data_IF_326843182795
#
_entry.id   IF_326843182795
#
_cell.length_a   1.000
_cell.length_b   1.000
_cell.length_c   1.000
_cell.angle_alpha   90.00
_cell.angle_beta   90.00
_cell.angle_gamma   90.00
#
_symmetry.space_group_name_H-M   'P 1'
#
loop_
_entity.id
_entity.type
_entity.pdbx_description
1 polymer ?
#
# COMPACT_ATOMS: atom_id res chain seq x y z
N UNK A 1 17.29 15.39 2.36
CA UNK A 1 17.93 13.83 2.89
C UNK A 1 18.01 13.14 1.33
N UNK A 2 19.12 13.58 0.67
CA UNK A 2 19.60 12.46 0.13
C UNK A 2 19.59 10.80 0.79
N UNK A 3 18.72 9.97 -0.42
CA UNK A 3 18.93 8.74 0.10
C UNK A 3 19.95 8.36 -1.00
N UNK A 4 21.52 8.34 -0.56
CA UNK A 4 22.53 7.40 -1.27
C UNK A 4 22.46 6.43 -1.09
N UNK A 5 22.85 5.39 -1.81
CA UNK A 5 22.89 3.85 -2.10
C UNK A 5 23.61 4.05 -0.65
N UNK A 6 23.08 2.83 -0.23
CA UNK A 6 23.59 2.38 1.21
C UNK A 6 24.49 1.25 0.95
N UNK A 7 25.84 1.54 1.63
CA UNK A 7 26.40 0.01 1.11
C UNK A 7 25.84 -1.34 1.16
N UNK A 8 26.29 -2.32 0.53
CA UNK A 8 26.12 -3.93 0.81
C UNK A 8 26.48 -4.19 1.40
N UNK A 9 25.84 -5.61 2.00
CA UNK A 9 26.59 -6.63 3.17
C UNK A 9 28.01 -6.80 2.47
N UNK A 10 29.66 -6.95 3.32
CA UNK A 10 30.27 -6.97 3.07
C UNK A 10 30.52 -8.07 4.19
N UNK A 11 31.24 -9.77 3.41
CA UNK A 11 31.85 -10.93 4.09
C UNK A 11 33.16 -10.39 5.18
N UNK A 12 34.20 -9.40 4.14
CA UNK A 12 35.14 -9.27 4.91
C UNK A 12 35.13 -8.36 6.20
N UNK A 13 33.57 -7.76 6.77
CA UNK A 13 33.40 -7.48 7.88
C UNK A 13 32.79 -8.50 8.84
N UNK A 14 33.70 -8.63 10.02
CA UNK A 14 33.37 -9.48 11.08
C UNK A 14 32.34 -9.03 11.98
N UNK A 15 32.00 -7.99 11.64
CA UNK A 15 30.66 -7.73 12.99
C UNK A 15 29.71 -8.33 11.88
N UNK A 16 29.36 -8.08 10.36
CA UNK A 16 28.42 -8.11 9.54
C UNK A 16 28.43 -10.02 9.40
N UNK A 17 29.55 -10.51 9.38
CA UNK A 17 29.67 -11.77 10.00
C UNK A 17 29.55 -12.35 10.56
N UNK A 18 29.49 -11.83 11.91
CA UNK A 18 28.88 -12.72 13.39
C UNK A 18 27.10 -12.05 13.25
N UNK A 19 27.01 -11.27 12.30
CA UNK A 19 25.22 -11.06 12.32
C UNK A 19 24.88 -12.32 11.64
N UNK A 20 25.67 -12.83 10.95
CA UNK A 20 24.68 -13.51 9.70
C UNK A 20 24.55 -15.03 10.61
N UNK A 21 25.84 -15.47 10.76
CA UNK A 21 25.90 -16.98 12.04
C UNK A 21 25.14 -16.97 12.85
N UNK A 22 25.11 -15.74 13.19
CA UNK A 22 23.34 -15.61 14.32
C UNK A 22 21.85 -15.62 13.57
N UNK A 23 21.78 -15.49 12.41
CA UNK A 23 20.82 -15.57 12.03
C UNK A 23 20.55 -16.71 11.11
N UNK A 24 21.66 -17.78 10.96
CA UNK A 24 22.11 -19.32 10.38
C UNK A 24 21.59 -19.64 11.40
N UNK A 25 22.05 -19.78 12.61
CA UNK A 25 21.81 -20.78 13.46
C UNK A 25 19.94 -20.26 14.51
N UNK A 26 19.80 -19.34 14.24
CA UNK A 26 18.62 -18.87 14.98
C UNK A 26 17.39 -19.93 13.47
N UNK A 27 17.70 -19.70 12.44
CA UNK A 27 16.93 -20.09 11.55
C UNK A 27 16.93 -22.10 11.54
N UNK A 28 18.43 -22.62 12.20
CA UNK A 28 18.10 -23.58 11.72
C UNK A 28 17.63 -24.28 12.94
N UNK A 29 17.32 -23.50 14.30
CA UNK A 29 16.56 -23.89 15.43
C UNK A 29 15.26 -23.65 15.27
N UNK A 30 14.75 -22.57 14.95
CA UNK A 30 13.29 -22.37 14.79
C UNK A 30 12.68 -22.00 13.53
N UNK A 31 13.32 -22.18 12.64
CA UNK A 31 12.55 -22.44 10.91
C UNK A 31 13.03 -23.43 9.84
N UNK A 32 12.94 -24.68 10.23
CA UNK A 32 13.68 -26.04 10.04
C UNK A 32 13.45 -25.75 7.99
N UNK A 33 12.57 -25.21 7.61
CA UNK A 33 11.82 -24.98 6.28
C UNK A 33 12.91 -24.48 5.56
N UNK A 34 13.96 -23.57 6.56
CA UNK A 34 14.60 -22.41 5.88
C UNK A 34 16.23 -22.69 6.13
N UNK A 35 17.02 -23.08 4.74
CA UNK A 35 17.85 -23.79 4.78
C UNK A 35 19.34 -22.90 4.75
N UNK A 36 20.41 -23.01 5.61
CA UNK A 36 21.25 -22.07 5.54
C UNK A 36 21.88 -21.51 4.21
N UNK A 37 22.18 -22.18 3.29
CA UNK A 37 22.28 -21.39 1.86
C UNK A 37 21.35 -20.13 1.77
N UNK A 38 20.03 -20.47 2.02
CA UNK A 38 18.63 -19.42 1.53
C UNK A 38 19.29 -18.07 2.26
N UNK A 39 19.43 -18.23 3.79
CA UNK A 39 19.83 -17.13 4.86
C UNK A 39 20.96 -16.26 4.05
N UNK A 40 22.42 -17.39 3.67
CA UNK A 40 23.18 -16.37 3.73
C UNK A 40 23.02 -16.31 2.01
N UNK A 41 22.29 -16.51 0.71
CA UNK A 41 22.02 -15.64 -0.07
C UNK A 41 21.09 -14.04 0.34
N UNK A 42 20.46 -14.76 1.33
CA UNK A 42 19.29 -13.23 1.72
C UNK A 42 20.15 -12.16 1.99
N UNK A 43 20.99 -12.55 2.78
CA UNK A 43 21.62 -11.68 3.60
C UNK A 43 22.54 -10.54 2.63
N UNK A 44 23.27 -11.46 1.27
CA UNK A 44 24.19 -10.75 0.59
C UNK A 44 23.46 -9.60 -0.09
N UNK A 45 22.01 -10.10 -0.76
CA UNK A 45 21.04 -9.28 -0.92
C UNK A 45 20.87 -8.02 -0.41
N UNK A 46 21.29 -7.97 1.28
CA UNK A 46 20.92 -6.80 1.89
C UNK A 46 21.73 -5.71 2.04
N UNK A 47 21.79 -4.35 2.53
CA UNK A 47 22.45 -3.53 2.72
C UNK A 47 23.53 -4.30 4.46
N UNK A 48 24.39 -3.55 4.59
CA UNK A 48 25.12 -3.69 5.54
C UNK A 48 24.53 -3.46 7.10
N UNK A 49 23.68 -2.24 6.79
CA UNK A 49 23.03 -1.51 7.80
C UNK A 49 22.03 -2.37 8.50
N UNK A 50 20.97 -3.23 7.22
CA UNK A 50 19.98 -3.73 7.75
C UNK A 50 19.91 -5.03 8.44
N UNK A 51 21.29 -5.71 8.52
CA UNK A 51 22.16 -6.67 9.12
C UNK A 51 21.98 -6.06 10.23
N UNK A 52 22.75 -5.42 11.37
CA UNK A 52 22.79 -4.49 12.28
C UNK A 52 21.08 -4.22 12.76
N UNK A 53 20.59 -3.98 12.12
CA UNK A 53 19.30 -3.33 12.62
C UNK A 53 18.19 -4.38 12.76
N UNK A 54 18.36 -5.65 12.47
CA UNK A 54 16.93 -6.64 12.37
C UNK A 54 17.15 -7.60 13.31
N UNK A 55 16.49 -8.21 13.97
CA UNK A 55 16.42 -9.32 14.92
C UNK A 55 16.58 -10.30 13.66
N UNK A 56 17.14 -11.92 14.67
CA UNK A 56 17.02 -12.83 13.82
C UNK A 56 15.57 -12.92 13.31
N UNK A 57 14.73 -13.24 14.29
CA UNK A 57 13.29 -13.70 13.82
C UNK A 57 13.10 -12.19 13.04
N UNK A 58 12.64 -11.54 12.76
CA UNK A 58 12.59 -10.54 12.09
C UNK A 58 13.10 -10.68 10.15
N UNK A 59 14.25 -10.77 10.75
CA UNK A 59 15.12 -11.59 9.62
C UNK A 59 14.56 -12.69 8.63
N UNK A 60 13.84 -13.65 9.55
CA UNK A 60 13.33 -14.96 9.22
C UNK A 60 12.27 -14.86 7.96
N UNK A 61 11.17 -13.85 8.81
CA UNK A 61 10.17 -13.03 8.41
C UNK A 61 10.06 -12.60 7.39
N UNK A 62 11.30 -11.49 6.69
CA UNK A 62 11.83 -11.08 6.01
C UNK A 62 12.11 -11.71 4.34
N UNK A 63 12.75 -12.79 5.02
CA UNK A 63 13.16 -13.93 4.07
C UNK A 63 11.91 -14.48 3.79
N UNK A 64 10.87 -14.63 4.29
CA UNK A 64 9.67 -15.52 3.67
C UNK A 64 9.40 -14.73 2.58
N UNK A 65 9.07 -13.09 3.10
CA UNK A 65 8.49 -12.56 2.48
C UNK A 65 8.87 -12.01 1.09
N UNK A 66 10.48 -12.26 1.25
CA UNK A 66 11.60 -11.85 -0.31
C UNK A 66 10.93 -13.36 -0.73
N UNK A 67 10.75 -14.55 -0.39
CA UNK A 67 10.80 -15.92 -1.19
C UNK A 67 8.88 -15.44 -1.78
N UNK A 68 8.02 -14.90 -1.32
CA UNK A 68 6.73 -15.08 -1.82
C UNK A 68 6.87 -14.04 -2.80
N UNK A 69 7.63 -12.87 -2.86
CA UNK A 69 7.41 -11.69 -3.63
C UNK A 69 8.85 -11.31 -4.98
N UNK A 70 9.63 -12.42 -4.93
CA UNK A 70 10.72 -12.66 -5.78
C UNK A 70 10.04 -13.00 -6.79
N UNK A 71 10.40 -12.27 -8.00
CA UNK A 71 9.98 -13.01 -9.30
C UNK A 71 8.43 -12.02 -9.80
N UNK A 72 8.40 -11.59 -9.03
CA UNK A 72 6.96 -10.82 -8.90
C UNK A 72 6.34 -9.57 -9.23
N UNK A 73 5.05 -8.82 -9.73
CA UNK A 73 5.29 -7.42 -9.73
C UNK A 73 4.42 -7.02 -8.49
N UNK A 74 4.15 -7.56 -7.17
CA UNK A 74 3.54 -7.71 -6.20
C UNK A 74 4.03 -7.01 -4.93
N UNK A 75 3.01 -6.46 -3.69
CA UNK A 75 2.81 -5.73 -3.15
C UNK A 75 2.11 -6.95 -1.21
N UNK A 76 3.56 -6.99 -0.90
CA UNK A 76 2.97 -7.99 0.48
C UNK A 76 2.71 -6.91 1.75
N UNK A 77 2.16 -7.09 2.39
CA UNK A 77 1.34 -6.52 3.89
C UNK A 77 1.10 -7.48 4.77
N UNK A 78 2.01 -7.26 5.97
CA UNK A 78 2.15 -8.22 7.35
C UNK A 78 1.69 -7.20 9.17
N UNK A 79 0.70 -7.51 9.38
CA UNK A 79 0.76 -7.35 10.52
C UNK A 79 1.44 -8.01 11.51
N UNK A 80 2.70 -7.41 12.43
CA UNK A 80 3.86 -8.17 13.18
C UNK A 80 3.20 -7.35 14.69
N UNK A 81 3.26 -8.50 15.66
CA UNK A 81 3.17 -7.95 16.99
C UNK A 81 4.51 -7.41 17.37
N UNK A 82 4.66 -6.23 18.38
CA UNK A 82 5.94 -5.91 18.72
C UNK A 82 5.55 -6.38 20.37
N UNK A 83 6.95 -6.38 20.94
CA UNK A 83 7.03 -6.88 22.51
C UNK A 83 6.64 -6.18 23.29
N UNK A 84 6.12 -4.45 22.86
CA UNK A 84 5.32 -3.64 23.52
C UNK A 84 3.89 -3.58 22.99
N UNK A 85 2.75 -4.17 24.11
CA UNK A 85 1.33 -4.60 23.39
C UNK A 85 1.02 -2.74 23.24
N UNK A 86 1.58 -1.56 23.35
CA UNK A 86 1.09 -0.55 23.26
C UNK A 86 1.28 -0.18 21.36
N UNK A 87 2.43 -1.06 20.78
CA UNK A 87 2.56 -0.61 19.57
C UNK A 87 2.07 -2.20 18.35
N UNK A 88 1.70 -1.59 17.65
CA UNK A 88 1.65 -2.92 16.49
C UNK A 88 3.08 -2.24 15.38
N UNK A 89 3.91 -3.55 14.95
CA UNK A 89 4.12 -3.44 13.63
C UNK A 89 3.66 -3.74 12.31
N UNK A 90 3.62 -2.85 11.04
CA UNK A 90 2.63 -3.00 10.11
C UNK A 90 4.34 -3.03 8.96
N UNK A 91 4.44 -4.34 8.53
CA UNK A 91 5.27 -4.28 6.83
C UNK A 91 4.90 -4.13 5.76
N UNK A 92 5.56 -3.69 4.98
CA UNK A 92 5.26 -3.66 3.72
C UNK A 92 6.24 -3.77 2.73
N UNK A 93 6.35 -4.46 1.67
CA UNK A 93 7.26 -4.52 0.89
C UNK A 93 6.85 -5.02 -0.66
N UNK A 94 7.32 -4.00 -1.07
CA UNK A 94 7.00 -3.96 -2.96
C UNK A 94 8.41 -4.03 -3.80
N UNK A 95 7.75 -4.69 -4.77
CA UNK A 95 8.78 -4.92 -5.60
C UNK A 95 8.55 -3.99 -6.80
N UNK A 96 10.20 -3.16 -7.08
CA UNK A 96 10.09 -2.42 -7.77
C UNK A 96 9.63 -0.77 -7.94
N UNK A 97 9.74 -0.55 -6.94
CA UNK A 97 8.77 0.65 -6.39
C UNK A 97 9.68 1.76 -5.83
N UNK A 98 9.55 3.09 -6.07
CA UNK A 98 10.07 4.11 -5.27
C UNK A 98 10.05 3.95 -4.03
N UNK A 99 11.46 3.88 -3.25
CA UNK A 99 11.09 4.06 -1.71
C UNK A 99 10.91 5.40 -1.23
N UNK A 100 11.04 6.62 -1.48
CA UNK A 100 10.36 7.58 -0.98
C UNK A 100 8.90 7.68 -1.41
N UNK A 101 8.42 7.33 -2.16
CA UNK A 101 6.63 7.22 -2.97
C UNK A 101 6.28 6.10 -2.35
N UNK A 102 6.17 5.04 -1.67
CA UNK A 102 6.09 3.78 -1.34
C UNK A 102 5.85 4.85 0.69
N UNK A 103 7.17 5.15 0.99
CA UNK A 103 6.63 5.78 2.42
C UNK A 103 5.95 6.96 2.65
N UNK A 104 6.11 7.86 1.74
CA UNK A 104 5.06 8.69 1.70
C UNK A 104 3.69 8.17 1.82
N UNK A 105 3.26 7.40 0.65
CA UNK A 105 1.73 7.10 0.69
C UNK A 105 1.41 6.01 1.59
N UNK A 106 2.10 4.79 2.37
CA UNK A 106 1.81 4.69 3.28
C UNK A 106 0.99 5.27 4.65
N UNK A 107 2.31 6.41 4.78
CA UNK A 107 2.40 7.52 5.96
C UNK A 107 0.91 8.44 6.02
N UNK A 108 0.81 8.63 4.71
CA UNK A 108 -0.70 9.42 4.34
C UNK A 108 -1.58 8.50 4.95
N UNK A 109 -1.80 7.01 3.94
CA UNK A 109 -3.17 6.12 4.05
C UNK A 109 -3.34 5.46 5.50
N UNK A 110 -1.90 5.80 6.66
CA UNK A 110 -1.99 5.23 8.42
C UNK A 110 -2.77 6.64 8.60
N UNK A 111 -2.44 7.63 8.48
CA UNK A 111 -2.32 8.51 9.24
C UNK A 111 -4.28 9.70 8.94
N UNK A 112 -4.70 8.67 8.00
CA UNK A 112 -6.54 8.97 7.70
C UNK A 112 -6.85 7.93 8.77
N UNK A 113 -6.26 6.83 9.49
CA UNK A 113 -7.31 5.75 10.42
C UNK A 113 -6.78 6.48 11.61
N UNK A 114 -6.27 7.67 12.23
CA UNK A 114 -5.61 7.98 13.38
C UNK A 114 -4.53 7.11 13.58
N UNK A 115 -3.83 6.90 12.46
CA UNK A 115 -2.18 6.17 13.37
C UNK A 115 -1.29 6.34 12.86
N UNK A 116 -0.68 6.93 14.34
CA UNK A 116 0.39 7.29 14.23
C UNK A 116 1.54 6.71 14.46
N UNK A 117 2.84 7.36 13.68
CA UNK A 117 3.76 6.10 13.39
C UNK A 117 5.03 7.00 13.71
N UNK A 118 4.83 5.90 15.32
CA UNK A 118 6.35 5.88 16.14
C UNK A 118 7.70 6.23 15.60
N UNK A 119 7.71 4.77 14.52
CA UNK A 119 9.08 4.34 13.74
C UNK A 119 8.93 3.98 12.74
N UNK A 120 9.77 4.49 11.39
CA UNK A 120 9.67 4.03 10.20
C UNK A 120 11.56 3.01 9.90
N UNK A 121 11.15 2.49 9.25
CA UNK A 121 12.50 1.70 8.70
C UNK A 121 12.27 1.33 7.07
N UNK A 122 13.12 1.75 6.59
CA UNK A 122 13.23 1.35 5.12
C UNK A 122 14.81 0.92 4.72
N UNK A 123 14.28 -0.05 3.71
CA UNK A 123 15.93 -1.11 3.69
C UNK A 123 15.60 -1.26 2.24
N UNK A 124 16.05 -1.92 1.43
CA UNK A 124 15.79 -2.50 0.16
C UNK A 124 16.99 -3.77 0.01
N UNK A 125 16.14 -5.04 -1.06
CA UNK A 125 16.82 -6.03 -0.68
C UNK A 125 16.58 -6.08 -2.47
N UNK A 126 18.35 -6.81 -3.22
CA UNK A 126 18.53 -6.64 -4.48
C UNK A 126 17.95 -7.94 -5.02
N UNK A 127 16.94 -8.22 -5.60
CA UNK A 127 16.86 -9.17 -6.68
C UNK A 127 17.04 -9.67 -7.95
N UNK A 128 18.17 -8.88 -8.36
CA UNK A 128 18.90 -9.30 -9.09
C UNK A 128 18.14 -8.84 -10.29
N UNK A 129 18.39 -9.88 -11.42
CA UNK A 129 17.32 -9.58 -12.89
C UNK A 129 16.17 -8.87 -12.62
N UNK A 130 15.41 -9.83 -11.64
CA UNK A 130 14.22 -8.84 -11.45
C UNK A 130 13.56 -7.81 -10.31
N UNK A 131 15.26 -6.94 -10.10
CA UNK A 131 14.88 -5.28 -9.64
C UNK A 131 15.20 -5.59 -8.28
N UNK A 132 14.33 -4.76 -7.41
CA UNK A 132 14.50 -4.31 -5.91
C UNK A 132 13.37 -4.67 -5.52
N UNK A 133 13.43 -5.05 -4.27
CA UNK A 133 12.50 -5.08 -2.81
C UNK A 133 13.06 -4.22 -2.19
N UNK A 134 11.96 -2.65 -1.97
CA UNK A 134 11.48 -1.65 -1.30
C UNK A 134 10.57 -2.10 -0.16
N UNK A 135 11.45 -2.49 1.22
CA UNK A 135 10.93 -2.93 2.57
C UNK A 135 10.97 -2.02 3.68
N UNK A 136 9.83 -1.68 3.73
CA UNK A 136 9.17 -0.74 4.79
C UNK A 136 8.80 -1.42 6.05
N UNK A 137 8.95 -0.70 7.03
CA UNK A 137 8.61 -0.79 8.62
C UNK A 137 7.99 0.03 9.47
N UNK A 138 7.21 -0.26 9.67
CA UNK A 138 6.51 1.09 10.39
C UNK A 138 5.88 0.71 11.77
N UNK A 139 6.29 0.98 12.96
CA UNK A 139 6.00 0.95 14.56
C UNK A 139 5.23 2.33 14.76
N UNK A 140 3.93 1.42 14.72
CA UNK A 140 2.39 2.21 15.10
C UNK A 140 1.74 1.98 16.26
N UNK A 141 1.12 3.29 16.60
CA UNK A 141 0.38 3.78 17.72
C UNK A 141 -1.01 4.35 17.36
N UNK A 142 -1.93 3.47 17.93
CA UNK A 142 -3.32 4.40 18.04
C UNK A 142 -3.76 4.64 19.46
N UNK A 143 -4.80 5.44 19.94
CA UNK A 143 -5.53 5.77 21.18
C UNK A 143 -6.56 4.99 20.96
N UNK A 144 -6.84 3.93 20.38
CA UNK A 144 -8.04 3.08 20.37
C UNK A 144 -7.25 2.20 20.72
N UNK A 145 -6.28 1.58 21.07
CA UNK A 145 -5.89 -0.01 21.23
C UNK A 145 -4.98 -0.56 19.43
N UNK A 146 -3.89 -1.55 19.80
CA UNK A 146 -3.23 -2.18 18.85
C UNK A 146 -4.30 -2.73 17.70
N UNK A 147 -3.61 -2.76 16.30
CA UNK A 147 -4.35 -3.48 15.29
C UNK A 147 -4.32 -4.75 15.88
N UNK A 148 -5.04 -5.29 15.36
CA UNK A 148 -5.64 -6.75 15.01
C UNK A 148 -5.90 -7.43 14.16
N UNK A 149 -5.36 -8.24 13.92
CA UNK A 149 -5.03 -8.93 12.27
C UNK A 149 -6.48 -9.68 11.60
N UNK A 150 -7.76 -10.05 12.37
CA UNK A 150 -8.72 -9.89 12.34
C UNK A 150 -9.92 -8.81 11.92
N UNK A 151 -9.10 -7.61 12.73
CA UNK A 151 -10.07 -6.62 12.55
C UNK A 151 -10.55 -5.98 11.43
N UNK A 152 -11.81 -5.53 10.99
CA UNK A 152 -12.47 -5.22 9.93
C UNK A 152 -11.58 -3.81 9.55
N UNK A 153 -11.12 -3.28 10.67
CA UNK A 153 -10.51 -1.68 10.45
C UNK A 153 -8.72 -2.27 9.47
N UNK A 154 -7.63 -3.46 10.21
CA UNK A 154 -7.30 -4.00 9.55
C UNK A 154 -7.35 -4.34 8.18
N UNK A 155 -8.22 -5.15 8.06
CA UNK A 155 -8.47 -5.94 6.57
C UNK A 155 -8.56 -4.66 5.62
N UNK A 156 -9.16 -3.47 5.92
CA UNK A 156 -9.28 -2.08 4.77
C UNK A 156 -7.91 -1.71 4.63
N UNK A 157 -6.87 -1.16 5.92
CA UNK A 157 -5.91 -0.82 5.88
C UNK A 157 -5.11 -1.91 4.62
N UNK A 158 -5.14 -3.26 5.29
CA UNK A 158 -3.96 -3.86 3.96
C UNK A 158 -4.30 -4.17 2.72
N UNK A 159 -5.47 -4.47 2.22
CA UNK A 159 -6.10 -4.01 1.15
C UNK A 159 -5.18 -2.92 0.59
N UNK A 160 -5.82 -1.87 1.35
CA UNK A 160 -5.23 -0.28 0.48
C UNK A 160 -4.00 0.02 0.37
N UNK A 161 -3.16 -0.81 1.41
CA UNK A 161 -1.58 -0.92 1.44
C UNK A 161 -1.31 -1.82 0.06
N UNK A 162 -1.41 -2.83 0.30
CA UNK A 162 -1.39 -3.80 -1.10
C UNK A 162 -1.94 -3.26 -2.65
N UNK A 163 -2.57 -1.77 -2.88
CA UNK A 163 -3.25 -1.84 -4.02
C UNK A 163 -2.65 -0.33 -4.02
N UNK A 164 -1.63 0.46 -3.17
CA UNK A 164 -0.62 1.53 -3.36
C UNK A 164 -0.08 1.70 -4.19
N UNK A 165 0.60 0.77 -4.58
CA UNK A 165 1.63 0.46 -6.13
C UNK A 165 1.31 1.31 -7.11
N UNK A 166 -0.04 0.79 -7.21
CA UNK A 166 -0.66 0.94 -8.43
C UNK A 166 -2.10 2.05 -8.50
N UNK A 167 -2.05 2.80 -7.53
CA UNK A 167 -3.31 3.58 -7.37
C UNK A 167 -2.62 5.15 -8.20
N UNK A 168 -3.63 5.74 -8.90
CA UNK A 168 -3.11 7.06 -9.52
C UNK A 168 -2.74 7.93 -8.00
N UNK A 169 -1.64 8.95 -8.28
CA UNK A 169 -1.73 9.96 -7.04
C UNK A 169 -3.09 10.69 -6.95
N UNK A 170 -3.61 11.24 -7.86
CA UNK A 170 -4.80 12.41 -7.87
C UNK A 170 -6.04 11.20 -7.31
N UNK A 171 -6.36 9.50 -7.00
CA UNK A 171 -7.42 9.44 -6.42
C UNK A 171 -6.90 9.45 -5.18
N UNK A 172 -5.41 8.80 -4.88
CA UNK A 172 -4.93 9.70 -3.50
C UNK A 172 -5.27 10.34 -3.02
N UNK A 173 -4.94 11.24 -3.77
CA UNK A 173 -5.28 13.07 -3.19
C UNK A 173 -6.58 12.96 -2.76
N UNK A 174 -7.63 12.81 -3.61
CA UNK A 174 -9.04 12.74 -3.52
C UNK A 174 -9.43 11.97 -2.39
N UNK A 175 -8.92 10.72 -1.98
CA UNK A 175 -9.67 9.97 -1.38
C UNK A 175 -9.25 11.01 0.22
N UNK A 176 -7.57 11.66 0.36
CA UNK A 176 -7.37 12.40 1.85
C UNK A 176 -8.44 13.75 1.81
N UNK A 177 -8.64 14.27 0.46
CA UNK A 177 -8.71 15.89 0.59
C UNK A 177 -10.89 15.60 1.07
N UNK A 178 -11.37 14.43 0.95
CA UNK A 178 -12.34 14.38 1.06
C UNK A 178 -12.87 13.21 2.44
N UNK A 179 -13.33 13.98 3.41
CA UNK A 179 -13.66 12.77 4.65
C UNK A 179 -15.33 12.23 4.41
N UNK A 180 -14.59 10.96 4.53
CA UNK A 180 -15.86 9.59 4.48
C UNK A 180 -15.92 9.21 2.80
N UNK A 181 -14.75 9.76 1.73
CA UNK A 181 -14.44 9.36 0.57
C UNK A 181 -13.34 7.89 0.80
N UNK A 182 -14.08 6.75 0.80
CA UNK A 182 -12.41 5.44 0.74
C UNK A 182 -12.38 5.77 -0.74
N UNK A 183 -10.98 5.14 -0.79
CA UNK A 183 -9.57 5.01 -2.07
C UNK A 183 -10.55 4.17 -2.81
N UNK A 184 -11.27 3.12 -2.46
CA UNK A 184 -11.59 2.40 -3.80
C UNK A 184 -13.33 3.38 -4.32
N UNK A 185 -13.28 4.39 -3.83
CA UNK A 185 -14.50 5.26 -4.34
C UNK A 185 -13.53 6.53 -5.13
N UNK A 186 -12.27 6.91 -4.80
CA UNK A 186 -11.82 7.86 -5.58
C UNK A 186 -10.82 7.14 -6.65
N UNK A 187 -10.67 5.76 -6.23
CA UNK A 187 -9.95 4.84 -7.82
C UNK A 187 -11.06 4.48 -8.94
N UNK A 188 -12.12 4.54 -8.44
CA UNK A 188 -13.67 4.77 -9.44
C UNK A 188 -13.79 5.63 -10.12
N UNK A 189 -13.83 6.88 -9.11
CA UNK A 189 -14.33 8.08 -9.66
C UNK A 189 -12.61 8.86 -10.61
N UNK A 190 -11.60 8.29 -10.62
CA UNK A 190 -10.85 8.78 -11.40
C UNK A 190 -10.80 7.97 -12.58
N UNK A 191 -11.17 6.90 -12.45
CA UNK A 191 -11.48 6.30 -13.73
C UNK A 191 -12.37 6.63 -14.40
N UNK A 192 -13.62 7.03 -13.81
CA UNK A 192 -14.93 7.61 -14.57
C UNK A 192 -14.02 9.32 -15.31
N UNK A 193 -13.10 9.97 -14.36
CA UNK A 193 -12.66 11.09 -14.88
C UNK A 193 -12.00 11.04 -16.15
N UNK A 194 -11.38 9.67 -16.04
CA UNK A 194 -10.32 9.45 -17.23
C UNK A 194 -10.96 8.90 -18.61
N UNK A 195 -12.66 8.13 -18.48
CA UNK A 195 -13.29 8.01 -19.12
C UNK A 195 -13.74 9.29 -20.29
N UNK A 196 -14.39 10.17 -19.22
CA UNK A 196 -14.93 11.49 -19.67
C UNK A 196 -14.32 12.00 -20.30
N UNK A 197 -12.97 12.33 -20.01
CA UNK A 197 -11.78 13.35 -20.64
C UNK A 197 -11.24 12.71 -21.90
N UNK A 198 -11.40 11.27 -21.71
CA UNK A 198 -11.75 10.22 -23.40
C UNK A 198 -12.56 10.99 -24.02
N UNK A 199 -13.62 10.75 -24.00
CA UNK A 199 -14.80 10.95 -24.89
C UNK A 199 -14.68 12.33 -25.23
N UNK A 200 -14.94 13.30 -24.21
CA UNK A 200 -15.26 14.49 -24.34
C UNK A 200 -14.10 15.76 -24.39
N UNK A 201 -12.93 15.33 -24.44
CA UNK A 201 -11.59 16.22 -25.04
C UNK A 201 -11.82 16.70 -26.33
N UNK A 202 -12.28 15.80 -27.02
CA UNK A 202 -12.45 16.27 -28.57
C UNK A 202 -13.31 17.50 -28.96
N UNK A 203 -14.31 16.94 -28.23
CA UNK A 203 -15.97 18.44 -28.29
C UNK A 203 -15.41 19.93 -27.65
N UNK A 204 -14.71 19.64 -26.68
CA UNK A 204 -14.05 21.30 -26.02
C UNK A 204 -12.86 20.54 -25.35
N UNK A 205 -11.63 20.67 -25.37
CA UNK A 205 -10.35 20.85 -24.79
C UNK A 205 -10.29 21.36 -23.33
N UNK A 206 -10.54 22.59 -23.16
CA UNK A 206 -10.64 23.05 -22.62
C UNK A 206 -12.03 22.96 -21.29
N UNK A 207 -13.43 22.79 -21.83
CA UNK A 207 -14.09 22.50 -20.71
C UNK A 207 -14.22 21.16 -20.10
N UNK A 208 -13.47 20.02 -20.54
CA UNK A 208 -13.80 19.02 -20.46
C UNK A 208 -11.61 17.94 -20.05
N UNK A 209 -10.89 19.36 -19.45
CA UNK A 209 -9.66 19.13 -19.50
C UNK A 209 -9.48 18.20 -18.00
N UNK A 210 -9.24 17.02 -17.86
CA UNK A 210 -8.43 16.18 -16.28
C UNK A 210 -8.90 17.31 -15.16
N UNK A 211 -7.90 18.44 -15.07
CA UNK A 211 -8.03 19.73 -14.11
C UNK A 211 -9.66 19.85 -13.74
N UNK A 212 -10.24 20.33 -14.78
CA UNK A 212 -11.56 20.77 -14.62
C UNK A 212 -12.55 19.59 -14.06
N UNK A 213 -12.43 18.42 -14.88
CA UNK A 213 -13.24 17.52 -14.33
C UNK A 213 -13.19 16.98 -12.90
N UNK A 214 -11.77 16.74 -12.81
CA UNK A 214 -11.50 16.86 -11.13
C UNK A 214 -12.01 17.86 -10.59
N UNK A 215 -11.40 19.25 -10.52
CA UNK A 215 -12.58 20.25 -10.05
C UNK A 215 -13.62 19.95 -9.93
N UNK A 216 -14.62 19.72 -10.54
CA UNK A 216 -15.59 19.59 -10.67
C UNK A 216 -16.61 18.69 -9.63
N UNK A 217 -15.69 17.61 -10.17
CA UNK A 217 -15.90 16.08 -9.14
C UNK A 217 -15.66 16.72 -7.79
N UNK A 218 -14.57 17.33 -6.93
CA UNK A 218 -14.20 17.46 -5.93
C UNK A 218 -15.47 18.76 -5.65
N UNK A 219 -15.74 19.53 -6.39
CA UNK A 219 -17.35 20.53 -6.03
C UNK A 219 -18.14 19.92 -5.28
N UNK A 220 -18.87 18.50 -6.65
CA UNK A 220 -19.83 18.09 -6.16
C UNK A 220 -19.83 16.13 -5.68
N UNK A 221 -19.05 16.06 -4.80
CA UNK A 221 -18.46 14.50 -4.12
C UNK A 221 -19.53 14.24 -3.57
N UNK A 222 -20.63 15.05 -3.03
CA UNK A 222 -21.38 13.60 -2.71
C UNK A 222 -22.33 13.41 -3.92
N UNK A 223 -22.21 13.45 -4.49
CA UNK A 223 -23.06 13.26 -6.03
C UNK A 223 -22.60 12.05 -6.54
N UNK A 224 -20.90 12.76 -6.81
CA UNK A 224 -20.00 12.04 -7.25
C UNK A 224 -20.03 10.11 -6.32
N UNK A 225 -19.80 10.15 -5.38
CA UNK A 225 -20.11 9.43 -4.35
C UNK A 225 -21.03 8.11 -4.60
N UNK A 226 -22.26 8.96 -4.70
CA UNK A 226 -23.48 7.83 -4.91
C UNK A 226 -23.51 7.42 -6.54
N UNK A 227 -22.74 8.29 -7.31
CA UNK A 227 -22.20 7.27 -8.58
C UNK A 227 -21.36 6.76 -8.47
N UNK A 228 -19.93 6.92 -7.34
CA UNK A 228 -19.32 5.88 -7.17
C UNK A 228 -20.01 4.44 -6.32
N UNK A 229 -20.85 4.76 -5.41
CA UNK A 229 -21.51 3.10 -5.06
C UNK A 229 -22.31 2.98 -5.83
N UNK A 230 -22.87 3.31 -6.83
CA UNK A 230 -24.00 3.00 -7.69
C UNK A 230 -23.41 1.44 -8.41
N UNK A 231 -21.71 2.27 -9.15
CA UNK A 231 -21.23 1.77 -9.98
C UNK A 231 -20.50 0.38 -8.89
N UNK A 232 -19.89 0.42 -7.96
CA UNK A 232 -19.38 -0.18 -7.02
C UNK A 232 -20.04 -1.39 -6.49
N UNK A 233 -21.76 -1.12 -6.47
CA UNK A 233 -22.99 -1.95 -6.16
C UNK A 233 -22.99 -3.16 -7.29
N UNK A 234 -23.22 -2.23 -8.62
CA UNK A 234 -23.79 -3.14 -9.83
C UNK A 234 -22.43 -4.10 -9.94
N UNK A 235 -21.45 -3.98 -10.00
CA UNK A 235 -20.20 -4.63 -10.62
C UNK A 235 -19.65 -5.26 -9.21
N UNK A 236 -19.95 -5.65 -8.56
CA UNK A 236 -19.52 -6.49 -7.09
C UNK A 236 -19.60 -7.86 -7.44
N UNK A 237 -18.36 -8.59 -7.51
CA UNK A 237 -18.17 -9.57 -8.27
C UNK A 237 -18.95 -10.78 -7.27
N UNK A 238 -18.92 -10.60 -6.03
CA UNK A 238 -19.52 -11.38 -5.21
C UNK A 238 -21.06 -11.50 -4.78
N UNK A 239 -21.87 -9.98 -5.38
CA UNK A 239 -23.04 -9.89 -5.00
C UNK A 239 -23.72 -8.39 -5.70
N UNK A 240 -23.46 -8.82 -6.86
CA UNK A 240 -23.90 -7.51 -8.30
C UNK A 240 -25.43 -6.97 -7.69
N UNK A 241 -25.67 -5.84 -8.34
CA UNK A 241 -26.90 -5.00 -7.89
C UNK A 241 -27.84 -5.90 -8.60
N UNK A 242 -29.21 -6.24 -8.77
CA UNK A 242 -29.90 -6.63 -9.67
C UNK A 242 -30.30 -5.38 -10.85
N UNK A 243 -30.43 -5.50 -12.11
CA UNK A 243 -31.21 -4.92 -12.83
C UNK A 243 -32.13 -3.78 -12.95
N UNK A 244 -33.32 -4.53 -11.94
CA UNK A 244 -34.45 -3.59 -11.54
C UNK A 244 -33.61 -2.52 -10.43
N UNK A 245 -33.46 -2.89 -9.61
CA UNK A 245 -32.64 -2.39 -8.39
C UNK A 245 -31.69 -1.04 -8.52
N UNK A 246 -30.59 -1.46 -9.78
CA UNK A 246 -29.78 -0.46 -10.42
C UNK A 246 -30.13 0.27 -11.48
N UNK A 247 -31.67 -0.11 -12.44
CA UNK A 247 -32.24 1.04 -13.03
C UNK A 247 -33.26 2.26 -12.08
N UNK A 248 -33.56 1.59 -10.75
CA UNK A 248 -34.37 2.35 -9.77
C UNK A 248 -33.41 3.65 -9.65
N UNK A 249 -32.17 2.88 -8.98
CA UNK A 249 -31.37 4.30 -8.73
C UNK A 249 -30.10 4.66 -9.35
N UNK A 250 -30.52 4.41 -10.56
CA UNK A 250 -30.07 5.44 -11.51
C UNK A 250 -30.85 6.81 -11.85
N UNK A 251 -32.22 6.04 -11.76
CA UNK A 251 -32.75 6.45 -12.08
C UNK A 251 -33.02 8.33 -11.09
N UNK A 252 -32.68 7.93 -9.47
CA UNK A 252 -32.99 8.73 -8.57
C UNK A 252 -31.47 9.59 -8.84
N UNK A 253 -30.65 9.21 -9.62
CA UNK A 253 -28.90 9.75 -9.48
C UNK A 253 -28.71 10.63 -10.33
N UNK A 254 -29.70 10.24 -11.68
CA UNK A 254 -29.81 11.23 -12.88
C UNK A 254 -30.81 12.19 -12.40
N UNK A 255 -31.74 12.50 -11.60
CA UNK A 255 -32.51 13.68 -11.36
C UNK A 255 -31.87 14.38 -10.23
N UNK A 256 -31.01 13.93 -9.51
CA UNK A 256 -30.14 14.54 -9.22
C UNK A 256 -28.84 15.41 -9.90
N UNK A 257 -28.39 14.74 -10.88
CA UNK A 257 -27.40 15.33 -11.41
C UNK A 257 -27.59 16.30 -12.16
N UNK A 258 -29.22 16.47 -12.67
CA UNK A 258 -30.29 17.26 -14.18
C UNK A 258 -30.18 18.73 -13.08
N UNK A 259 -30.19 18.52 -11.86
CA UNK A 259 -30.38 19.31 -10.55
C UNK A 259 -28.88 20.72 -10.78
N UNK A 260 -28.14 20.02 -10.78
CA UNK A 260 -26.74 20.49 -10.71
C UNK A 260 -26.30 21.59 -12.13
N UNK A 261 -26.29 22.71 -11.89
CA UNK A 261 -25.80 23.97 -12.79
C UNK A 261 -24.27 23.74 -13.32
N UNK A 262 -24.46 23.75 -14.41
CA UNK A 262 -23.24 23.21 -14.82
C UNK A 262 -22.51 24.57 -15.08
#
# INVERSE_FOLDING_TARGET
FEFGEKPRFDLSDPEQTACMERAVAFAAENHPEITEDEVRDFIQRCTGDYVFSVSPLRFCQHLKIFRELSGTEGTIVRLEQEKDERYSRIVVAVMNASTRRMLERVAERLAMDGIDIFRAYLDSIDDGENGQITLLGFVVQREQGVLVEDSALWRVIRRDLQRNKWVDTAALKMSYTHAGLGQRHAEVLDAVIELAHQKLVKVNRWAYSRVRLRRWTSENIELCQKIADLLLARFDPDNPLPDPDFTLRLADVREEVDRVDF
#
